data_IF_402727679439
#
_entry.id   IF_402727679439
#
_cell.length_a   1.000
_cell.length_b   1.000
_cell.length_c   1.000
_cell.angle_alpha   90.00
_cell.angle_beta   90.00
_cell.angle_gamma   90.00
#
_symmetry.space_group_name_H-M   'P 1'
#
loop_
_entity.id
_entity.type
_entity.pdbx_description
1 polymer ?
#
# COMPACT_ATOMS: atom_id res chain seq x y z
N UNK A 1 11.51 9.39 -6.19
CA UNK A 1 10.74 8.24 -7.86
C UNK A 1 9.97 7.50 -6.97
N UNK A 2 8.58 7.33 -6.45
CA UNK A 2 7.61 6.43 -5.91
C UNK A 2 7.28 5.58 -7.13
N UNK A 3 7.23 4.20 -6.43
CA UNK A 3 6.71 3.19 -7.22
C UNK A 3 6.08 1.94 -5.85
N UNK A 4 5.07 1.72 -7.23
CA UNK A 4 4.17 0.95 -6.78
C UNK A 4 3.74 -0.55 -7.53
N UNK A 5 3.75 -1.55 -6.81
CA UNK A 5 3.72 -3.20 -7.57
C UNK A 5 3.36 -3.62 -7.13
N UNK A 6 1.79 -3.80 -7.40
CA UNK A 6 1.14 -5.25 -7.01
C UNK A 6 0.86 -6.16 -8.26
N UNK A 7 0.93 -7.49 -7.31
CA UNK A 7 1.59 -8.77 -7.45
C UNK A 7 -0.51 -9.49 -7.16
N UNK A 8 -1.71 -9.71 -7.66
CA UNK A 8 -2.89 -9.88 -7.57
C UNK A 8 -2.81 -11.81 -7.26
N UNK A 9 -1.22 -12.12 -8.15
CA UNK A 9 -1.86 -14.46 -8.00
C UNK A 9 -0.57 -13.84 -6.76
N UNK A 10 -0.26 -13.12 -6.14
CA UNK A 10 0.28 -13.70 -4.75
C UNK A 10 -0.32 -12.43 -3.33
N UNK A 11 -1.55 -11.51 -4.05
CA UNK A 11 -2.04 -11.47 -2.97
C UNK A 11 -1.30 -10.36 -1.99
N UNK A 12 -0.31 -9.64 -2.20
CA UNK A 12 0.66 -8.48 -2.10
C UNK A 12 1.17 -7.49 -2.75
N UNK A 13 1.46 -6.47 -2.38
CA UNK A 13 1.85 -5.39 -3.10
C UNK A 13 3.20 -4.60 -2.53
N UNK A 14 4.15 -3.93 -3.05
CA UNK A 14 5.09 -3.26 -2.70
C UNK A 14 4.72 -2.07 -3.47
N UNK A 15 4.72 -1.19 -2.01
CA UNK A 15 4.90 -0.10 -2.23
C UNK A 15 5.91 0.82 -2.02
N UNK A 16 6.90 1.39 -2.53
CA UNK A 16 7.86 2.39 -2.16
C UNK A 16 7.21 4.10 -2.05
N UNK A 17 7.28 4.68 -0.81
CA UNK A 17 6.72 5.84 -0.64
C UNK A 17 7.88 6.64 0.09
N UNK A 18 7.14 8.19 0.23
CA UNK A 18 8.02 8.77 1.36
C UNK A 18 7.30 9.07 2.27
N UNK A 19 7.91 8.60 3.68
CA UNK A 19 7.28 8.51 5.17
C UNK A 19 6.80 9.98 5.52
N UNK A 20 7.39 11.11 4.80
CA UNK A 20 7.65 12.57 5.04
C UNK A 20 6.55 13.05 4.45
N UNK A 21 5.63 12.39 3.82
CA UNK A 21 4.58 12.73 2.98
C UNK A 21 3.47 12.42 3.10
N UNK A 22 3.33 10.48 3.17
CA UNK A 22 2.29 9.99 3.65
C UNK A 22 2.86 8.40 4.10
N UNK A 23 1.32 8.57 5.20
CA UNK A 23 1.87 7.75 6.28
C UNK A 23 1.27 5.67 5.85
N UNK A 24 1.46 4.91 6.23
CA UNK A 24 1.54 3.58 5.98
C UNK A 24 -0.05 3.41 5.86
N UNK A 25 -0.67 4.10 7.00
CA UNK A 25 -2.58 4.03 7.48
C UNK A 25 -2.95 5.01 6.38
N UNK A 26 -2.39 6.22 5.60
CA UNK A 26 -3.43 6.80 4.73
C UNK A 26 -2.99 6.09 3.42
N UNK A 27 -2.00 5.40 3.12
CA UNK A 27 -2.24 4.33 2.23
C UNK A 27 -2.96 3.00 2.25
N UNK A 28 -3.41 2.72 3.65
CA UNK A 28 -4.40 1.82 3.83
C UNK A 28 -5.65 1.97 3.98
N UNK A 29 -5.82 3.41 4.38
CA UNK A 29 -7.39 4.30 4.71
C UNK A 29 -7.55 4.85 2.61
N UNK A 30 -6.81 4.72 2.05
CA UNK A 30 -6.74 4.92 0.54
C UNK A 30 -7.12 3.80 0.23
N UNK A 31 -6.89 2.61 0.02
CA UNK A 31 -7.11 1.26 0.03
C UNK A 31 -8.56 1.12 0.35
N UNK A 32 -8.97 1.05 1.72
CA UNK A 32 -10.18 0.90 2.10
C UNK A 32 -11.47 1.60 1.62
N UNK A 33 -11.22 3.42 1.35
CA UNK A 33 -12.10 4.06 0.61
C UNK A 33 -12.34 3.59 -1.06
N UNK A 34 -11.81 2.82 -1.75
CA UNK A 34 -11.77 2.27 -2.73
C UNK A 34 -12.81 0.63 -2.96
N UNK A 35 -12.94 0.50 -2.00
CA UNK A 35 -13.66 -0.53 -1.45
C UNK A 35 -12.67 -2.19 -1.35
N UNK A 36 -11.44 -1.80 -1.40
CA UNK A 36 -10.54 -2.98 -1.26
C UNK A 36 -10.22 -3.17 0.72
N UNK A 37 -9.44 -4.21 0.96
CA UNK A 37 -8.59 -4.15 2.11
C UNK A 37 -7.61 -4.42 1.81
N UNK A 38 -6.61 -3.79 2.49
CA UNK A 38 -5.04 -4.00 2.55
C UNK A 38 -4.69 -4.24 4.13
N UNK A 39 -3.17 -4.93 4.26
CA UNK A 39 -2.78 -4.91 5.64
C UNK A 39 -1.31 -4.83 5.28
N UNK A 40 -0.63 -3.88 6.30
CA UNK A 40 0.59 -3.90 6.21
C UNK A 40 1.48 -5.11 6.80
N UNK A 41 2.21 -5.71 5.88
CA UNK A 41 2.71 -7.02 6.59
C UNK A 41 4.24 -6.51 6.60
N UNK A 42 4.96 -6.70 7.44
CA UNK A 42 6.67 -6.20 7.71
C UNK A 42 7.30 -7.75 7.32
N UNK A 43 8.30 -7.99 6.54
CA UNK A 43 8.64 -9.15 5.83
C UNK A 43 9.75 -9.16 6.86
#
# INVERSE_FOLDING_TARGET
MEKASVSYSKGKGEVVFDPAKVSEKDIVDQVDRIGFRAKVIEE
#
